data_IF_145511635809
#
_entry.id   IF_145511635809
#
_cell.length_a   1.000
_cell.length_b   1.000
_cell.length_c   1.000
_cell.angle_alpha   90.00
_cell.angle_beta   90.00
_cell.angle_gamma   90.00
#
_symmetry.space_group_name_H-M   'P 1'
#
loop_
_entity.id
_entity.type
_entity.pdbx_description
1 polymer ?
#
# COMPACT_ATOMS: atom_id res chain seq x y z
N UNK A 1 11.82 -2.95 -5.80
CA UNK A 1 12.43 -1.91 -4.94
C UNK A 1 11.92 -2.06 -3.78
N UNK A 2 12.48 -1.04 -2.22
CA UNK A 2 12.36 -1.11 -0.89
C UNK A 2 12.12 0.71 -0.79
N UNK A 3 10.34 0.93 -0.76
CA UNK A 3 10.64 2.36 -0.28
C UNK A 3 10.94 2.29 1.15
N UNK A 4 10.98 1.52 2.62
CA UNK A 4 11.16 1.80 3.60
C UNK A 4 12.46 1.79 3.59
N UNK A 5 13.53 1.11 3.12
CA UNK A 5 15.30 1.44 2.81
C UNK A 5 15.69 2.23 1.91
N UNK A 6 14.48 2.75 1.18
CA UNK A 6 14.83 4.46 0.69
C UNK A 6 14.26 5.46 1.38
N UNK A 7 13.68 5.78 2.25
CA UNK A 7 12.93 6.53 3.44
C UNK A 7 14.08 6.75 4.56
N UNK A 8 14.12 5.83 4.76
CA UNK A 8 15.78 5.46 5.83
C UNK A 8 17.01 5.99 5.09
N UNK A 9 17.13 5.56 3.98
CA UNK A 9 18.70 6.43 3.46
C UNK A 9 18.45 7.64 2.76
N UNK A 10 17.10 7.86 2.13
CA UNK A 10 17.26 9.40 1.57
C UNK A 10 16.09 10.59 2.67
N UNK A 11 15.92 9.94 3.50
CA UNK A 11 14.89 10.92 4.42
C UNK A 11 13.87 11.70 3.59
N UNK A 12 13.77 12.56 3.86
CA UNK A 12 12.64 13.57 3.19
C UNK A 12 12.70 14.44 1.47
N UNK A 13 14.08 14.08 1.47
CA UNK A 13 14.44 14.84 0.29
C UNK A 13 14.03 14.13 -1.06
N UNK A 14 12.95 13.25 -0.70
CA UNK A 14 12.71 12.33 -2.08
C UNK A 14 11.30 12.16 -1.90
N UNK A 15 10.20 11.93 -2.49
CA UNK A 15 8.97 11.86 -2.66
C UNK A 15 8.64 10.54 -3.16
N UNK A 16 7.81 9.67 -2.30
CA UNK A 16 8.15 8.38 -2.54
C UNK A 16 6.16 7.69 -3.00
N UNK A 17 5.94 6.91 -4.14
CA UNK A 17 4.82 6.75 -4.56
C UNK A 17 5.32 5.37 -4.95
N UNK A 18 3.55 4.34 -4.69
CA UNK A 18 3.69 3.26 -5.14
C UNK A 18 4.45 2.00 -3.84
N UNK A 19 4.80 0.97 -3.91
CA UNK A 19 5.65 -0.15 -3.39
C UNK A 19 4.88 -0.87 -2.60
N UNK A 20 3.73 -1.21 -3.10
CA UNK A 20 2.54 -2.23 -2.60
C UNK A 20 2.90 -3.41 -3.67
N UNK A 21 3.41 -4.99 -3.49
CA UNK A 21 3.33 -5.73 -3.94
C UNK A 21 2.04 -6.46 -4.87
N UNK A 22 1.79 -6.27 -6.06
CA UNK A 22 0.38 -6.90 -6.56
C UNK A 22 -0.13 -8.36 -6.28
N UNK A 23 1.44 -8.74 -6.05
CA UNK A 23 1.02 -10.26 -5.75
C UNK A 23 0.37 -10.91 -4.52
N UNK A 24 0.33 -9.77 -3.15
CA UNK A 24 -0.44 -9.99 -1.89
C UNK A 24 -1.93 -9.72 -2.35
N UNK A 25 -2.14 -8.71 -3.33
CA UNK A 25 -3.54 -8.60 -4.07
C UNK A 25 -4.06 -9.96 -4.32
N UNK A 26 -3.12 -10.48 -5.64
CA UNK A 26 -3.85 -12.02 -5.83
C UNK A 26 -3.68 -13.09 -4.65
N UNK A 27 -2.96 -12.93 -3.95
CA UNK A 27 -2.88 -13.99 -2.53
C UNK A 27 -4.31 -13.36 -1.89
N UNK A 28 -4.89 -12.85 -1.37
CA UNK A 28 -6.52 -12.40 -0.95
C UNK A 28 -5.64 -11.46 0.39
N UNK A 29 -7.21 -11.19 0.89
CA UNK A 29 -7.45 -9.76 2.26
C UNK A 29 -5.84 -10.24 2.89
N UNK A 30 -5.79 -11.39 3.91
CA UNK A 30 -4.77 -11.11 4.56
C UNK A 30 -3.10 -11.48 4.34
N UNK A 31 -3.03 -11.33 2.96
CA UNK A 31 -1.78 -11.40 2.18
C UNK A 31 -1.83 -9.97 2.16
N UNK A 32 -2.91 -9.37 1.83
CA UNK A 32 -2.99 -7.97 1.45
C UNK A 32 -2.44 -6.94 2.56
N UNK A 33 -3.49 -7.24 3.82
CA UNK A 33 -3.38 -6.50 5.47
C UNK A 33 -1.67 -6.38 5.78
N UNK A 34 -1.23 -7.98 5.69
CA UNK A 34 0.58 -8.36 5.87
C UNK A 34 1.07 -7.27 4.81
N UNK A 35 1.31 -6.82 3.42
CA UNK A 35 1.62 -6.37 2.60
C UNK A 35 1.50 -4.59 3.11
N UNK A 36 0.39 -3.94 3.26
CA UNK A 36 0.01 -3.00 3.60
C UNK A 36 0.64 -2.25 4.76
N UNK A 37 0.43 -3.13 6.14
CA UNK A 37 0.62 -2.69 7.79
C UNK A 37 2.57 -3.24 7.76
N UNK A 38 3.05 -4.01 7.25
CA UNK A 38 4.93 -3.94 6.89
C UNK A 38 5.21 -2.71 6.65
N UNK A 39 4.63 -1.72 5.93
CA UNK A 39 5.39 -0.79 4.91
C UNK A 39 4.64 0.75 5.16
N UNK A 40 3.42 0.54 4.98
CA UNK A 40 2.54 1.92 4.75
C UNK A 40 2.28 2.78 6.32
N UNK A 41 2.15 2.22 7.38
CA UNK A 41 2.10 2.94 8.71
C UNK A 41 3.40 3.65 8.46
N UNK A 42 4.26 3.05 8.82
CA UNK A 42 5.58 3.76 8.63
C UNK A 42 5.89 5.16 7.84
N UNK A 43 5.58 4.39 6.15
CA UNK A 43 6.02 5.66 5.24
C UNK A 43 5.14 6.77 5.37
N UNK A 44 4.17 6.81 6.19
CA UNK A 44 2.95 7.54 5.65
C UNK A 44 3.46 8.47 7.21
N UNK A 45 3.03 7.91 8.26
CA UNK A 45 3.85 8.89 9.42
C UNK A 45 5.21 9.76 9.22
N UNK A 46 5.90 9.93 8.10
CA UNK A 46 7.08 10.07 7.64
C UNK A 46 6.64 11.33 6.88
N UNK A 47 5.33 11.07 6.20
CA UNK A 47 5.06 12.59 5.18
C UNK A 47 5.46 12.00 3.79
N UNK A 48 5.05 12.88 2.61
CA UNK A 48 5.64 12.61 1.34
C UNK A 48 5.53 11.17 0.63
N UNK A 49 4.89 10.51 1.07
CA UNK A 49 4.39 9.01 0.52
C UNK A 49 3.38 8.85 -0.03
N UNK A 50 2.79 8.36 -1.22
CA UNK A 50 1.32 8.17 -1.68
C UNK A 50 1.83 6.21 -2.31
N UNK A 51 0.50 5.97 -0.99
CA UNK A 51 0.62 4.24 -1.25
C UNK A 51 -0.34 4.35 -2.30
N UNK A 52 0.62 2.88 -3.52
CA UNK A 52 -0.20 2.75 -4.84
C UNK A 52 0.08 1.02 -4.68
N UNK A 53 -0.13 0.42 -5.99
CA UNK A 53 0.10 -1.00 -6.45
C UNK A 53 1.46 -0.73 -7.09
N UNK A 54 2.91 -1.40 -7.13
CA UNK A 54 3.85 -1.18 -7.86
C UNK A 54 3.54 -1.34 -8.97
N UNK A 55 3.83 -0.71 -9.93
CA UNK A 55 3.43 -0.67 -11.91
C UNK A 55 1.95 -0.54 -11.96
N UNK A 56 1.17 -1.85 -11.84
CA UNK A 56 -0.41 -2.28 -12.75
C UNK A 56 -1.30 -3.29 -11.73
N UNK A 57 -2.28 -3.04 -12.04
CA UNK A 57 -3.33 -3.80 -11.15
C UNK A 57 -3.21 -4.99 -12.35
N UNK A 58 -2.50 -6.38 -12.21
CA UNK A 58 -3.14 -7.38 -12.70
C UNK A 58 -4.19 -7.97 -12.83
N UNK A 59 -4.93 -8.62 -14.41
CA UNK A 59 -6.51 -9.21 -14.13
C UNK A 59 -6.52 -10.36 -13.07
N UNK A 60 -5.40 -10.91 -12.62
CA UNK A 60 -5.88 -12.13 -11.84
C UNK A 60 -6.00 -11.25 -10.50
N UNK A 61 -5.98 -9.76 -10.13
CA UNK A 61 -6.98 -9.43 -8.81
C UNK A 61 -8.24 -9.53 -8.90
N UNK A 62 -8.65 -10.46 -8.26
CA UNK A 62 -10.25 -9.84 -8.00
C UNK A 62 -10.99 -8.98 -7.74
N UNK A 63 -11.78 -8.24 -8.02
CA UNK A 63 -12.14 -7.03 -7.55
C UNK A 63 -12.33 -6.21 -6.46
N UNK A 64 -13.12 -7.98 -5.56
CA UNK A 64 -12.93 -7.89 -4.29
C UNK A 64 -11.94 -7.70 -3.21
N UNK A 65 -10.47 -8.06 -4.11
CA UNK A 65 -9.28 -7.90 -3.19
C UNK A 65 -9.06 -6.59 -3.38
N UNK A 66 -9.18 -6.20 -4.64
CA UNK A 66 -8.58 -4.37 -4.80
C UNK A 66 -9.43 -3.54 -4.06
N UNK A 67 -10.72 -3.34 -3.75
CA UNK A 67 -11.85 -3.13 -2.85
C UNK A 67 -11.37 -3.79 -1.41
N UNK A 68 -11.01 -4.57 -0.76
CA UNK A 68 -10.11 -4.91 0.20
C UNK A 68 -8.68 -3.81 0.30
N UNK A 69 -8.17 -4.03 -0.89
CA UNK A 69 -6.96 -3.01 -0.55
C UNK A 69 -7.18 -1.65 -0.64
N UNK A 70 -8.07 -1.14 -0.90
CA UNK A 70 -8.21 0.46 -1.11
C UNK A 70 -9.23 0.50 0.71
N UNK A 71 -9.85 -0.12 0.39
CA UNK A 71 -10.21 -0.08 2.09
C UNK A 71 -9.14 -0.31 3.32
N UNK A 72 -8.08 -0.87 3.34
CA UNK A 72 -7.24 -1.09 3.90
C UNK A 72 -5.52 -0.37 4.09
N UNK A 73 -6.06 0.73 2.71
CA UNK A 73 -5.73 2.27 2.83
C UNK A 73 -6.04 3.02 3.62
N UNK A 74 -7.49 3.33 3.26
CA UNK A 74 -8.29 4.01 4.03
C UNK A 74 -8.14 3.64 5.43
N UNK A 75 -8.01 3.07 6.07
CA UNK A 75 -8.52 2.68 7.17
C UNK A 75 -7.16 3.39 7.72
N UNK A 76 -5.87 2.57 7.73
CA UNK A 76 -4.52 3.19 7.92
C UNK A 76 -4.12 4.66 7.56
N UNK A 77 -4.55 5.16 7.01
CA UNK A 77 -4.83 6.56 6.64
C UNK A 77 -5.74 7.77 7.32
N UNK A 78 -6.60 6.37 8.43
CA UNK A 78 -7.21 7.32 9.42
C UNK A 78 -9.24 7.48 8.73
N UNK A 79 -8.95 7.64 7.09
CA UNK A 79 -10.57 7.62 6.58
C UNK A 79 -11.58 6.67 6.42
N UNK A 80 -12.66 6.93 6.45
CA UNK A 80 -13.87 6.07 6.70
C UNK A 80 -13.85 4.87 5.51
N UNK A 81 -14.46 3.42 5.82
CA UNK A 81 -14.68 2.38 4.87
C UNK A 81 -15.02 3.30 3.67
N UNK A 82 -15.56 2.56 2.54
CA UNK A 82 -16.03 2.57 1.50
C UNK A 82 -16.90 1.30 1.02
N UNK A 83 -18.68 1.58 1.32
CA UNK A 83 -19.28 0.16 1.03
C UNK A 83 -19.77 -0.19 -0.54
N UNK A 84 -18.49 -0.47 -1.22
CA UNK A 84 -18.41 -1.01 -2.54
C UNK A 84 -18.24 -2.82 -2.39
#
# INVERSE_FOLDING_TARGET
MDAVALRKKYGKDIILAGNIDKRALIKGKEATRAEVMSKVPFLLEQGGYFPAVDHGVPPDVSFENYCYFINTLREVTGLERLLF
#
